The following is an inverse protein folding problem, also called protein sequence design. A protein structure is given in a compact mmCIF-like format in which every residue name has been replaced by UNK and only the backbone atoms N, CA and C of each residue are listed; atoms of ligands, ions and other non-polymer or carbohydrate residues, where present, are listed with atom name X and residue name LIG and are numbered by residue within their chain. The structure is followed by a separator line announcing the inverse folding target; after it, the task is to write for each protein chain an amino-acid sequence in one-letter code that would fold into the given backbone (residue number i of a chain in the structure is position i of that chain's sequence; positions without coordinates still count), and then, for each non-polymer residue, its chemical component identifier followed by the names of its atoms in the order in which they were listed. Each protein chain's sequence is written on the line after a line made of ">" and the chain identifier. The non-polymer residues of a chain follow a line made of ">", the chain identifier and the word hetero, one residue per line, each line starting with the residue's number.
data_IF_950144912200
#
_entry.id   IF_950144912200
#
_cell.length_a   1.000
_cell.length_b   1.000
_cell.length_c   1.000
_cell.angle_alpha   90.00
_cell.angle_beta   90.00
_cell.angle_gamma   90.00
#
_symmetry.space_group_name_H-M   'P 1'
#
loop_
_entity.id
_entity.type
_entity.pdbx_description
1 polymer ?
#
# COMPACT_ATOMS: atom_id res chain seq x y z
N UNK A 1 4.65 5.54 8.39
CA UNK A 1 5.58 5.62 7.44
C UNK A 1 7.20 4.48 7.64
N UNK A 2 7.78 4.96 9.07
CA UNK A 2 8.64 4.66 9.72
C UNK A 2 8.57 2.73 9.40
N UNK A 3 7.60 2.30 9.53
CA UNK A 3 7.17 0.84 9.65
C UNK A 3 7.55 -0.04 8.07
N UNK A 4 6.52 0.69 7.20
CA UNK A 4 6.20 0.42 6.03
C UNK A 4 7.42 0.45 4.96
N UNK A 5 8.69 1.74 4.80
CA UNK A 5 10.01 1.47 4.86
C UNK A 5 10.83 0.76 4.84
N UNK A 6 10.93 0.32 6.51
CA UNK A 6 11.36 -1.08 6.76
C UNK A 6 11.38 -2.18 6.40
N UNK A 7 10.41 -2.30 6.06
CA UNK A 7 9.52 -3.80 5.24
C UNK A 7 10.02 -3.67 4.09
N UNK A 8 9.53 -2.67 3.41
CA UNK A 8 9.77 -2.80 2.07
C UNK A 8 11.51 -3.05 1.85
N UNK A 9 12.72 -2.17 2.49
CA UNK A 9 13.75 -2.29 2.32
C UNK A 9 13.97 -4.44 2.56
N UNK A 10 13.19 -4.37 3.69
CA UNK A 10 13.85 -6.04 4.62
C UNK A 10 13.11 -7.30 3.00
N UNK A 11 11.91 -6.34 2.34
CA UNK A 11 11.60 -7.06 1.41
C UNK A 11 12.64 -7.93 -0.18
N UNK A 12 12.76 -9.13 0.26
CA UNK A 12 14.08 -9.67 -0.13
C UNK A 12 13.59 -9.98 -2.28
N UNK A 13 12.43 -9.62 -2.33
CA UNK A 13 11.85 -10.10 -4.02
C UNK A 13 11.66 -8.49 -4.35
N UNK A 14 12.65 -8.60 -5.89
CA UNK A 14 12.42 -6.89 -6.60
C UNK A 14 11.06 -7.02 -7.13
N UNK A 15 9.92 -7.98 -6.89
CA UNK A 15 8.69 -7.57 -7.24
C UNK A 15 8.21 -6.90 -5.75
N UNK A 16 8.45 -5.42 -5.42
CA UNK A 16 7.97 -5.01 -4.69
C UNK A 16 7.73 -3.38 -4.76
N UNK A 17 6.72 -2.93 -4.42
CA UNK A 17 6.31 -1.66 -4.00
C UNK A 17 5.81 -0.62 -2.90
N UNK A 18 6.30 0.35 -3.04
CA UNK A 18 6.11 1.52 -1.62
C UNK A 18 5.23 2.43 -2.25
N UNK A 19 3.79 2.42 -1.76
CA UNK A 19 2.82 3.04 -1.76
C UNK A 19 2.56 4.18 -0.83
N UNK A 20 2.99 5.22 -1.34
CA UNK A 20 2.68 6.79 -0.45
C UNK A 20 1.03 7.60 -0.69
N UNK A 21 0.81 7.69 0.43
CA UNK A 21 -1.14 8.67 0.19
C UNK A 21 -0.85 9.96 0.43
N UNK A 22 -0.43 10.67 -0.23
CA UNK A 22 -0.20 12.25 0.29
C UNK A 22 -1.58 12.40 1.46
N UNK A 23 -1.46 13.29 2.09
CA UNK A 23 -2.16 13.67 3.38
C UNK A 23 -3.11 12.60 4.42
N UNK A 24 -2.34 11.63 3.89
CA UNK A 24 -3.64 10.26 4.80
C UNK A 24 -2.29 9.98 6.20
N UNK A 25 -3.05 10.05 7.43
CA UNK A 25 -2.20 9.87 8.83
C UNK A 25 -2.57 8.20 8.54
N UNK A 26 -2.15 7.41 10.15
CA UNK A 26 -1.93 5.54 10.11
C UNK A 26 -3.38 5.33 9.98
N UNK A 27 -4.48 6.18 10.38
CA UNK A 27 -6.06 5.88 10.95
C UNK A 27 -6.71 5.95 9.51
N UNK A 28 -5.94 6.77 9.18
CA UNK A 28 -7.16 7.29 7.37
C UNK A 28 -7.27 5.83 6.40
N UNK A 29 -6.35 4.96 6.87
CA UNK A 29 -6.16 3.84 6.00
C UNK A 29 -7.25 2.62 6.23
N UNK A 30 -7.80 2.79 7.07
CA UNK A 30 -8.28 1.60 8.01
C UNK A 30 -9.90 1.15 8.22
N UNK A 31 -10.52 2.28 7.14
CA UNK A 31 -12.62 1.67 7.57
C UNK A 31 -12.80 2.31 6.22
N UNK A 32 -12.08 3.44 5.71
CA UNK A 32 -12.48 4.23 4.42
C UNK A 32 -13.19 5.51 4.47
N UNK A 33 -13.01 6.06 5.45
CA UNK A 33 -14.42 6.99 5.68
C UNK A 33 -13.54 8.58 5.45
N UNK A 34 -12.57 8.54 5.44
CA UNK A 34 -11.55 9.31 5.06
C UNK A 34 -11.60 9.61 3.27
N UNK A 35 -11.39 8.19 2.69
CA UNK A 35 -11.65 7.83 1.18
C UNK A 35 -10.35 8.24 0.51
N UNK A 36 -9.22 7.98 1.87
CA UNK A 36 -7.52 7.50 0.99
C UNK A 36 -7.35 5.87 0.33
N UNK A 37 -8.24 5.04 0.70
CA UNK A 37 -7.73 3.69 0.88
C UNK A 37 -7.00 3.26 -1.02
N UNK A 38 -6.04 3.50 -1.45
CA UNK A 38 -5.93 3.58 -2.66
C UNK A 38 -6.43 1.61 -3.54
N UNK A 39 -7.73 1.93 -3.57
CA UNK A 39 -8.56 0.40 -3.79
C UNK A 39 -8.32 0.16 -5.19
N UNK A 40 -8.40 0.58 -6.14
CA UNK A 40 -7.77 0.31 -7.14
C UNK A 40 -6.41 0.13 -7.68
N UNK A 41 -5.27 0.68 -6.81
CA UNK A 41 -4.05 -0.14 -7.21
C UNK A 41 -4.04 -1.82 -6.35
N UNK A 42 -4.57 -2.13 -4.91
CA UNK A 42 -4.55 -3.40 -4.44
C UNK A 42 -5.56 -4.20 -5.80
N UNK A 43 -6.57 -3.79 -6.33
CA UNK A 43 -7.31 -4.56 -6.91
C UNK A 43 -6.35 -4.90 -8.36
N UNK A 44 -5.46 -3.90 -8.74
CA UNK A 44 -4.53 -4.07 -10.14
C UNK A 44 -3.79 -4.83 -9.92
N UNK A 45 -3.06 -5.01 -8.85
CA UNK A 45 -1.81 -5.56 -8.12
C UNK A 45 -2.44 -7.02 -7.94
N UNK A 46 -3.89 -7.33 -7.45
CA UNK A 46 -4.28 -8.77 -7.56
C UNK A 46 -4.51 -9.25 -8.98
N UNK A 47 -4.87 -8.71 -9.55
CA UNK A 47 -5.29 -9.03 -10.86
C UNK A 47 -4.36 -9.55 -12.06
N UNK A 48 -3.17 -8.50 -11.35
CA UNK A 48 -2.21 -8.87 -12.18
C UNK A 48 -0.86 -10.11 -11.38
N UNK A 49 -1.42 -10.67 -10.20
CA UNK A 49 -0.23 -11.39 -9.53
C UNK A 49 -1.01 -12.84 -9.36
N UNK A 50 -2.01 -12.33 -8.97
CA UNK A 50 -2.90 -13.45 -8.94
C UNK A 50 -3.51 -14.69 -10.25
N UNK A 51 -2.92 -15.44 -10.26
CA UNK A 51 -3.71 -16.59 -11.55
C UNK A 51 -4.01 -17.33 -11.05
#
# INVERSE_FOLDING_TARGET
>A
RYFAEDAYKAVGSKDKELVVVPGANHVDLYDNVAGKIPFAKFEQFFQTKLK
#
